data_IF_534487530633
#
_entry.id   IF_534487530633
#
_cell.length_a   1.000
_cell.length_b   1.000
_cell.length_c   1.000
_cell.angle_alpha   90.00
_cell.angle_beta   90.00
_cell.angle_gamma   90.00
#
_symmetry.space_group_name_H-M   'P 1'
#
loop_
_entity.id
_entity.type
_entity.pdbx_description
1 polymer ?
#
# COMPACT_ATOMS: atom_id res chain seq x y z
N UNK A 1 3.25 -1.16 -2.17
CA UNK A 1 2.08 -2.08 -2.08
C UNK A 1 1.34 -0.62 -1.25
N UNK A 2 0.63 0.13 -1.85
CA UNK A 2 -1.01 0.68 -1.06
C UNK A 2 -1.94 0.14 -0.67
N UNK A 3 -2.81 0.31 0.55
CA UNK A 3 -3.82 -0.91 0.84
C UNK A 3 -4.74 0.00 1.39
N UNK A 4 -6.08 0.25 1.36
CA UNK A 4 -6.78 1.12 2.19
C UNK A 4 -8.04 -0.28 2.27
N UNK A 5 -8.42 -0.18 3.55
CA UNK A 5 -10.20 -0.85 3.34
C UNK A 5 -10.99 -1.07 2.85
N UNK A 6 -11.24 -1.51 2.11
CA UNK A 6 -12.93 -1.13 1.48
C UNK A 6 -14.02 0.05 2.40
N UNK A 7 -14.22 1.02 2.12
CA UNK A 7 -15.16 1.72 2.73
C UNK A 7 -14.73 2.09 4.30
N UNK A 8 -13.35 2.06 4.32
CA UNK A 8 -12.75 2.95 5.70
C UNK A 8 -12.06 4.21 5.47
N UNK A 9 -11.32 5.02 6.18
CA UNK A 9 -11.46 6.45 6.23
C UNK A 9 -10.02 6.23 5.38
N UNK A 10 -9.58 7.35 5.34
CA UNK A 10 -8.29 7.45 4.61
C UNK A 10 -7.22 7.43 5.77
N UNK A 11 -7.55 7.74 7.06
CA UNK A 11 -5.92 7.40 7.83
C UNK A 11 -5.94 6.38 8.02
N UNK A 12 -6.48 4.53 7.54
CA UNK A 12 -6.59 3.66 7.93
C UNK A 12 -5.58 2.90 6.87
N UNK A 13 -5.24 3.68 5.65
CA UNK A 13 -4.27 3.56 4.40
C UNK A 13 -3.13 3.41 5.25
N UNK A 14 -1.95 1.97 4.60
CA UNK A 14 -0.60 1.91 4.53
C UNK A 14 -0.33 2.27 3.09
N UNK A 15 0.84 3.26 3.30
CA UNK A 15 1.13 4.25 1.95
C UNK A 15 2.36 3.74 1.72
N UNK A 16 3.69 4.56 0.68
CA UNK A 16 4.36 4.85 0.40
C UNK A 16 4.06 6.31 0.46
N UNK A 17 5.00 7.28 1.26
CA UNK A 17 4.95 8.84 0.91
C UNK A 17 5.05 9.25 -0.20
N UNK A 18 5.74 8.52 -1.23
CA UNK A 18 5.22 8.98 -2.79
C UNK A 18 5.84 8.33 -3.55
N UNK A 19 5.11 7.99 -5.11
CA UNK A 19 5.65 7.06 -6.01
C UNK A 19 5.49 8.27 -7.36
N UNK A 20 6.18 7.24 -8.36
CA UNK A 20 6.16 8.03 -9.82
C UNK A 20 5.27 7.25 -10.82
N UNK A 21 4.47 7.99 -11.22
CA UNK A 21 3.85 7.53 -12.45
C UNK A 21 4.48 7.76 -13.42
N UNK A 22 4.27 7.23 -15.02
CA UNK A 22 4.53 7.75 -16.03
C UNK A 22 4.11 6.81 -17.30
N UNK A 23 3.55 7.56 -18.11
CA UNK A 23 3.41 7.81 -19.73
C UNK A 23 4.06 7.29 -20.78
N UNK A 24 3.83 7.86 -21.64
CA UNK A 24 4.13 8.06 -23.28
C UNK A 24 4.95 9.15 -23.60
N UNK A 25 4.44 10.66 -22.52
CA UNK A 25 4.86 11.39 -22.95
C UNK A 25 5.49 11.95 -21.39
N UNK A 26 5.99 11.37 -20.22
CA UNK A 26 6.84 11.61 -18.48
C UNK A 26 6.65 10.66 -18.12
N UNK A 27 7.30 11.34 -16.96
CA UNK A 27 6.82 10.78 -15.75
C UNK A 27 6.20 12.29 -14.55
N UNK A 28 5.92 11.89 -13.64
CA UNK A 28 5.04 12.84 -12.72
C UNK A 28 5.19 11.94 -11.26
N UNK A 29 5.51 13.17 -10.17
CA UNK A 29 5.54 12.41 -8.39
C UNK A 29 4.29 12.19 -8.63
N UNK A 30 3.46 11.50 -7.61
CA UNK A 30 2.29 11.24 -6.76
C UNK A 30 2.74 11.56 -5.25
N UNK A 31 2.02 12.08 -4.71
CA UNK A 31 2.33 12.49 -3.23
C UNK A 31 1.05 12.40 -1.94
N UNK A 32 0.82 12.00 -1.22
CA UNK A 32 -0.23 12.14 -0.37
C UNK A 32 -0.53 10.54 -0.43
N UNK A 33 0.00 9.54 -0.97
CA UNK A 33 -0.83 8.41 -1.29
C UNK A 33 -1.94 7.93 -0.19
N UNK A 34 -1.63 8.19 0.86
CA UNK A 34 -2.56 7.92 1.80
C UNK A 34 -3.77 8.18 2.44
N UNK A 35 -3.73 9.74 1.87
CA UNK A 35 -4.79 10.29 1.65
C UNK A 35 -5.85 10.38 0.15
N UNK A 36 -5.35 9.51 -0.61
CA UNK A 36 -6.00 9.30 -2.30
C UNK A 36 -7.18 8.48 -1.45
N UNK A 37 -8.17 8.98 -2.63
CA UNK A 37 -9.36 7.88 -2.60
C UNK A 37 -8.94 7.23 -4.01
N UNK A 38 -8.99 5.88 -3.42
CA UNK A 38 -8.91 4.92 -4.55
C UNK A 38 -9.95 4.22 -5.15
N UNK A 39 -10.53 4.37 -6.17
CA UNK A 39 -11.28 3.17 -6.88
C UNK A 39 -11.14 2.22 -7.64
N UNK A 40 -10.73 1.09 -7.44
CA UNK A 40 -10.21 -0.14 -8.25
C UNK A 40 -11.07 -1.89 -7.72
N UNK A 41 -10.96 -2.74 -7.88
CA UNK A 41 -11.15 -3.82 -7.63
C UNK A 41 -10.77 -4.34 -5.99
N UNK A 42 -11.62 -5.32 -5.34
CA UNK A 42 -11.75 -4.95 -4.01
C UNK A 42 -11.29 -6.73 -3.84
N UNK A 43 -10.07 -6.32 -2.93
CA UNK A 43 -9.20 -8.09 -2.40
C UNK A 43 -9.73 -7.80 -0.68
N UNK A 44 -11.22 -9.04 -0.97
CA UNK A 44 -11.08 -10.08 0.82
C UNK A 44 -9.54 -10.36 1.51
N UNK A 45 -9.50 -10.21 2.76
CA UNK A 45 -8.80 -10.36 3.24
C UNK A 45 -9.14 -11.85 4.51
N UNK A 46 -10.50 -11.50 4.56
CA UNK A 46 -11.31 -12.42 5.22
C UNK A 46 -12.91 -11.95 5.10
N UNK A 47 -13.49 -12.93 6.09
CA UNK A 47 -15.27 -12.67 5.99
C UNK A 47 -15.45 -11.04 6.08
N UNK A 48 -14.77 -10.35 6.87
CA UNK A 48 -15.29 -9.14 6.99
C UNK A 48 -14.23 -7.78 6.48
N UNK A 49 -12.94 -8.21 5.73
CA UNK A 49 -11.95 -7.08 6.07
C UNK A 49 -11.80 -7.02 4.20
N UNK A 50 -12.52 -6.54 3.57
CA UNK A 50 -12.76 -6.07 2.05
C UNK A 50 -11.12 -5.01 2.23
N UNK A 51 -10.66 -5.01 1.08
CA UNK A 51 -9.00 -3.74 0.66
C UNK A 51 -9.08 -3.54 -0.52
N UNK A 52 -9.09 -2.51 -1.09
CA UNK A 52 -8.47 -1.91 -2.58
C UNK A 52 -7.56 -1.91 -2.14
N UNK A 53 -6.42 -2.04 -3.23
CA UNK A 53 -5.15 -2.12 -2.79
C UNK A 53 -4.28 -1.21 -4.36
N UNK A 54 -3.49 -0.02 -4.04
CA UNK A 54 -2.48 -0.43 -5.27
C UNK A 54 -1.02 -1.27 -5.53
N UNK A 55 -0.78 -1.35 -6.34
CA UNK A 55 0.29 -2.50 -6.82
C UNK A 55 1.28 -1.56 -7.81
N UNK A 56 2.48 -1.75 -7.59
CA UNK A 56 3.63 -1.33 -9.02
C UNK A 56 2.83 -2.27 -10.27
N UNK A 57 3.21 -1.48 -11.00
CA UNK A 57 2.28 -1.78 -12.17
C UNK A 57 1.35 -1.71 -12.56
N UNK A 58 0.25 -1.57 -11.92
CA UNK A 58 -1.03 -1.10 -11.97
C UNK A 58 -0.97 -0.01 -13.14
N UNK A 59 -1.84 0.06 -13.82
CA UNK A 59 -2.13 1.03 -14.86
C UNK A 59 -3.08 1.61 -14.35
N UNK A 60 -3.18 2.97 -14.39
CA UNK A 60 -3.85 4.11 -13.16
C UNK A 60 -3.85 5.09 -13.86
N UNK A 61 -5.28 5.72 -13.86
CA UNK A 61 -5.75 7.14 -14.20
C UNK A 61 -5.37 7.92 -12.71
N UNK A 62 -4.94 9.39 -12.89
CA UNK A 62 -4.57 10.05 -11.43
C UNK A 62 -5.10 11.35 -11.88
N UNK A 63 -6.07 11.82 -10.71
CA UNK A 63 -6.84 12.88 -11.06
C UNK A 63 -6.42 13.57 -9.27
N UNK A 64 -5.93 14.93 -9.83
CA UNK A 64 -5.63 16.03 -8.66
C UNK A 64 -5.23 17.06 -9.61
N UNK A 65 -4.55 18.16 -8.39
CA UNK A 65 -4.02 19.96 -8.60
C UNK A 65 -2.12 18.95 -9.52
N UNK A 66 -2.22 19.68 -10.68
CA UNK A 66 -1.14 19.39 -11.33
C UNK A 66 0.22 20.35 -10.95
N UNK A 67 0.77 20.20 -10.12
CA UNK A 67 1.98 21.35 -10.08
C UNK A 67 3.07 21.17 -11.23
N UNK A 68 3.32 22.13 -12.13
CA UNK A 68 4.59 21.86 -13.01
C UNK A 68 6.21 21.96 -12.54
N UNK A 69 6.42 20.77 -12.52
CA UNK A 69 8.06 21.17 -12.09
C UNK A 69 8.96 20.02 -13.14
N UNK A 70 9.80 20.22 -13.51
CA UNK A 70 11.23 19.92 -14.15
C UNK A 70 12.19 19.25 -12.98
N UNK A 71 12.22 17.64 -13.18
CA UNK A 71 13.51 17.11 -12.22
C UNK A 71 14.04 16.07 -13.58
N UNK A 72 15.74 15.83 -13.47
CA UNK A 72 16.13 15.48 -14.23
C UNK A 72 16.92 15.96 -15.59
N UNK A 73 17.90 15.30 -15.64
CA UNK A 73 18.93 15.71 -17.01
C UNK A 73 18.83 14.98 -18.34
N UNK A 74 18.28 13.74 -18.23
CA UNK A 74 18.56 12.64 -18.95
C UNK A 74 17.58 13.01 -20.48
N UNK A 75 18.34 12.64 -21.66
CA UNK A 75 18.43 13.19 -22.77
C UNK A 75 16.99 12.76 -23.47
N UNK A 76 16.31 11.70 -22.93
CA UNK A 76 15.39 10.98 -23.19
C UNK A 76 13.94 11.68 -22.15
N UNK A 77 13.22 12.31 -22.85
CA UNK A 77 12.26 12.89 -22.32
C UNK A 77 11.43 12.29 -21.18
N UNK A 78 10.87 10.89 -21.76
CA UNK A 78 9.94 9.90 -21.04
C UNK A 78 10.46 9.77 -19.96
N UNK A 79 12.21 10.12 -19.63
CA UNK A 79 12.64 9.57 -18.64
C UNK A 79 12.56 10.73 -17.28
N UNK A 80 12.15 12.03 -17.71
CA UNK A 80 12.51 13.19 -16.86
C UNK A 80 10.81 13.32 -15.94
N UNK A 81 11.00 13.87 -14.92
CA UNK A 81 9.96 14.38 -14.32
C UNK A 81 9.25 15.62 -14.46
N UNK A 82 7.78 15.91 -15.00
CA UNK A 82 7.43 16.84 -15.39
C UNK A 82 6.26 17.83 -14.19
N UNK A 83 6.09 17.07 -12.90
CA UNK A 83 5.81 17.95 -12.14
C UNK A 83 5.34 16.75 -11.16
N UNK A 84 4.79 17.44 -9.93
CA UNK A 84 4.09 16.62 -8.91
C UNK A 84 2.06 16.60 -8.89
N UNK A 85 1.57 15.49 -7.94
CA UNK A 85 0.62 16.05 -7.94
C UNK A 85 0.31 15.13 -6.56
N UNK A 86 -0.93 15.59 -6.03
CA UNK A 86 -1.20 15.37 -4.72
C UNK A 86 -0.96 16.23 -3.55
N UNK A 87 0.13 17.31 -4.00
CA UNK A 87 0.27 17.97 -2.81
C UNK A 87 -0.65 19.27 -1.96
N UNK A 88 -1.69 19.19 -2.17
CA UNK A 88 -2.90 19.44 -1.56
C UNK A 88 -3.84 18.70 -0.91
N UNK A 89 -3.78 17.35 -0.66
CA UNK A 89 -3.83 15.82 -0.07
C UNK A 89 -5.75 15.62 -0.90
N UNK A 90 -5.84 16.47 -2.41
CA UNK A 90 -7.08 15.97 -3.20
C UNK A 90 -6.52 14.91 -4.22
N UNK A 91 -6.57 13.93 -4.07
CA UNK A 91 -6.21 13.13 -5.07
C UNK A 91 -7.15 11.87 -5.50
N UNK A 92 -7.14 11.57 -6.69
CA UNK A 92 -8.38 10.54 -6.85
C UNK A 92 -7.32 9.50 -7.67
N UNK A 93 -7.50 8.05 -7.36
CA UNK A 93 -6.44 7.16 -8.24
C UNK A 93 -7.68 6.02 -8.67
N UNK A 94 -8.13 5.82 -10.02
CA UNK A 94 -8.76 4.77 -10.20
C UNK A 94 -7.46 3.95 -11.21
N UNK A 95 -8.17 2.60 -11.02
CA UNK A 95 -7.41 1.58 -11.36
C UNK A 95 -8.10 0.87 -12.78
N UNK A 96 -7.14 1.08 -13.90
CA UNK A 96 -7.69 0.78 -15.33
C UNK A 96 -7.45 -0.85 -15.77
N UNK A 97 -6.06 -1.08 -15.16
CA UNK A 97 -6.04 -2.25 -15.75
C UNK A 97 -4.83 -3.33 -14.66
N UNK A 98 -4.77 -3.75 -14.44
CA UNK A 98 -3.58 -4.66 -13.33
C UNK A 98 -3.04 -6.38 -14.25
N UNK A 99 -2.16 -5.85 -14.80
CA UNK A 99 -1.62 -6.61 -15.92
C UNK A 99 -1.15 -7.71 -15.08
N UNK A 100 -0.67 -7.59 -14.09
CA UNK A 100 0.18 -8.49 -13.02
C UNK A 100 -0.38 -8.30 -12.01
N UNK A 101 -1.86 -9.57 -11.84
CA UNK A 101 -2.47 -9.36 -10.55
C UNK A 101 -1.46 -9.62 -9.37
N UNK A 102 -1.53 -9.11 -7.86
CA UNK A 102 -0.69 -9.79 -6.77
C UNK A 102 -1.41 -11.44 -6.72
N UNK A 103 -0.21 -11.61 -6.41
CA UNK A 103 -0.55 -13.82 -6.09
C UNK A 103 -1.63 -13.42 -4.59
N UNK A 104 -2.58 -14.53 -4.70
CA UNK A 104 -3.50 -14.47 -3.55
C UNK A 104 -2.54 -14.61 -2.19
N UNK A 105 -2.73 -13.63 -1.22
CA UNK A 105 -1.76 -13.43 0.17
C UNK A 105 -2.11 -14.75 0.62
N UNK A 106 -1.45 -15.94 1.11
CA UNK A 106 -1.34 -16.66 1.97
C UNK A 106 -1.87 -16.47 3.00
N UNK A 107 -2.68 -16.58 3.48
CA UNK A 107 -3.30 -16.63 4.91
C UNK A 107 -2.46 -17.36 6.34
N UNK A 108 -1.53 -16.50 7.09
CA UNK A 108 -0.72 -17.00 8.01
C UNK A 108 -1.23 -16.42 9.36
N UNK A 109 -2.49 -16.65 9.33
CA UNK A 109 -3.18 -16.06 10.52
C UNK A 109 -3.06 -17.44 11.82
N UNK A 110 -3.14 -18.41 11.00
CA UNK A 110 -3.45 -19.86 12.12
C UNK A 110 -1.94 -19.54 13.03
N UNK A 111 -1.05 -19.53 12.49
CA UNK A 111 0.28 -19.74 13.76
C UNK A 111 0.16 -18.22 14.70
N UNK A 112 -0.17 -16.82 14.20
CA UNK A 112 0.14 -16.21 15.10
C UNK A 112 -1.19 -16.56 16.93
N UNK A 113 -2.29 -17.18 16.05
CA UNK A 113 -3.48 -17.60 17.13
C UNK A 113 -2.97 -18.81 17.96
N UNK A 114 -2.04 -19.90 17.30
CA UNK A 114 -1.60 -20.37 18.80
C UNK A 114 -0.17 -20.06 19.18
N UNK A 115 0.25 -19.06 18.91
CA UNK A 115 1.06 -18.72 19.46
C UNK A 115 0.70 -17.92 20.90
N UNK A 116 -0.52 -17.14 21.00
CA UNK A 116 -0.92 -16.60 22.02
C UNK A 116 -2.39 -17.36 22.50
N UNK A 117 -2.23 -18.64 22.22
CA UNK A 117 -2.82 -19.56 23.24
C UNK A 117 -1.90 -20.63 23.84
N UNK A 118 -0.94 -20.70 24.03
CA UNK A 118 -0.03 -21.29 24.37
C UNK A 118 0.17 -20.80 26.06
N UNK A 119 -0.10 -21.27 27.16
CA UNK A 119 -0.22 -21.07 28.31
C UNK A 119 1.56 -20.89 28.78
N UNK A 120 1.94 -19.64 29.50
CA UNK A 120 3.28 -20.21 30.20
C UNK A 120 3.81 -21.49 31.00
N UNK A 121 4.44 -22.43 30.75
CA UNK A 121 5.16 -23.30 31.67
C UNK A 121 5.35 -23.19 32.84
N UNK A 122 4.57 -23.40 33.93
CA UNK A 122 4.96 -22.76 34.80
C UNK A 122 6.78 -23.28 35.15
N UNK A 123 7.21 -22.49 35.77
CA UNK A 123 8.74 -22.69 36.16
C UNK A 123 8.58 -23.83 37.33
N UNK A 124 9.46 -24.88 37.12
CA UNK A 124 9.89 -25.95 38.08
C UNK A 124 10.80 -25.27 39.59
N UNK A 125 10.29 -24.71 40.49
CA UNK A 125 10.42 -24.45 41.93
C UNK A 125 12.05 -24.97 42.47
N UNK A 126 13.26 -24.75 42.59
CA UNK A 126 13.63 -25.76 43.04
C UNK A 126 13.73 -26.54 44.30
N UNK A 127 14.11 -27.59 44.34
CA UNK A 127 13.96 -28.99 45.14
C UNK A 127 14.85 -28.65 45.90
N UNK A 128 14.57 -28.03 47.80
CA UNK A 128 15.45 -28.21 48.68
C UNK A 128 16.50 -29.64 49.29
N UNK A 129 17.49 -30.07 48.99
CA UNK A 129 18.13 -31.66 49.17
C UNK A 129 18.74 -31.21 50.52
N UNK A 130 17.73 -32.18 51.10
CA UNK A 130 18.34 -32.50 52.68
C UNK A 130 19.26 -33.40 52.27
N UNK A 131 20.49 -33.40 53.67
CA UNK A 131 21.13 -34.38 53.78
C UNK A 131 22.01 -34.40 55.37
#
# INVERSE_FOLDING_TARGET
MWRNRSGAPRDAAVAAEFVVVADSSGRATVENLERAEVIGPEEKAGPRVASTGLYIGDEVEVIGRFKPERFGSDPDPTRLVYGSLGGDGNLYVRVHSRPNPPAPAETPVRAAAEALSSPPSPAQAPQETTE
#
